data_IF_234631601731
#
_entry.id   IF_234631601731
#
_cell.length_a   1.000
_cell.length_b   1.000
_cell.length_c   1.000
_cell.angle_alpha   90.00
_cell.angle_beta   90.00
_cell.angle_gamma   90.00
#
_symmetry.space_group_name_H-M   'P 1'
#
loop_
_entity.id
_entity.type
_entity.pdbx_description
1 polymer ?
#
# COMPACT_ATOMS: atom_id res chain seq x y z
N UNK A 1 20.59 -54.62 19.39
CA UNK A 1 20.03 -53.63 20.52
C UNK A 1 19.46 -52.08 20.07
N UNK A 2 18.61 -51.80 19.20
CA UNK A 2 18.43 -50.41 18.99
C UNK A 2 17.39 -49.67 19.49
N UNK A 3 17.61 -48.73 20.36
CA UNK A 3 16.26 -48.57 20.93
C UNK A 3 15.57 -47.07 20.41
N UNK A 4 15.00 -47.21 19.37
CA UNK A 4 14.31 -46.24 18.43
C UNK A 4 13.56 -45.18 19.44
N UNK A 5 14.21 -44.11 19.53
CA UNK A 5 13.20 -42.99 20.71
C UNK A 5 11.99 -42.63 19.80
N UNK A 6 10.68 -43.00 20.47
CA UNK A 6 9.47 -42.54 19.78
C UNK A 6 9.49 -41.04 20.50
N UNK A 7 9.77 -40.05 18.86
CA UNK A 7 9.42 -38.55 19.11
C UNK A 7 7.95 -38.82 19.71
N UNK A 8 7.14 -37.49 20.41
CA UNK A 8 5.56 -37.34 20.55
C UNK A 8 5.67 -36.32 19.92
N UNK A 9 4.26 -37.37 19.00
CA UNK A 9 3.56 -35.99 18.16
C UNK A 9 2.95 -35.33 18.88
N UNK A 10 3.06 -33.84 18.56
CA UNK A 10 1.94 -32.48 19.75
C UNK A 10 0.97 -32.65 18.72
N UNK A 11 -0.40 -33.05 19.67
CA UNK A 11 -1.48 -32.74 19.49
C UNK A 11 -1.84 -31.73 18.40
N UNK A 12 -2.81 -32.39 17.54
CA UNK A 12 -3.39 -31.14 16.42
C UNK A 12 -3.81 -30.02 17.41
N UNK A 13 -3.66 -28.53 17.51
CA UNK A 13 -3.83 -27.58 17.78
C UNK A 13 -5.60 -27.23 17.31
N UNK A 14 -6.16 -27.98 18.29
CA UNK A 14 -7.93 -28.14 18.56
C UNK A 14 -7.92 -26.09 19.02
N UNK A 15 -8.54 -25.41 17.88
CA UNK A 15 -8.24 -23.88 17.98
C UNK A 15 -10.18 -23.68 18.96
N UNK A 16 -9.40 -22.93 19.94
CA UNK A 16 -10.75 -22.54 20.64
C UNK A 16 -11.89 -21.66 20.07
N UNK A 17 -13.15 -22.07 20.15
CA UNK A 17 -14.03 -20.86 20.18
C UNK A 17 -14.10 -19.87 20.85
N UNK A 18 -13.70 -18.70 20.59
CA UNK A 18 -13.30 -17.28 20.97
C UNK A 18 -12.90 -16.55 20.50
N UNK A 19 -11.26 -16.76 19.43
CA UNK A 19 -10.57 -16.01 18.91
C UNK A 19 -11.34 -14.45 18.67
N UNK A 20 -11.21 -13.51 19.16
CA UNK A 20 -11.76 -12.09 18.41
C UNK A 20 -10.32 -11.99 16.81
N UNK A 21 -11.04 -12.15 16.03
CA UNK A 21 -9.96 -11.99 15.00
C UNK A 21 -9.98 -10.17 14.83
N UNK A 22 -9.55 -9.88 15.58
CA UNK A 22 -8.85 -8.23 15.95
C UNK A 22 -8.48 -7.16 14.25
N UNK A 23 -8.62 -8.10 13.12
CA UNK A 23 -8.14 -7.81 11.86
C UNK A 23 -8.69 -7.77 10.80
N UNK A 24 -9.82 -8.43 11.16
CA UNK A 24 -11.07 -8.93 10.41
C UNK A 24 -12.02 -7.26 9.75
N UNK A 25 -11.92 -6.93 8.49
CA UNK A 25 -12.16 -6.17 8.12
C UNK A 25 -13.68 -6.10 8.37
N UNK A 26 -14.19 -5.24 9.40
CA UNK A 26 -15.90 -5.36 9.95
C UNK A 26 -16.81 -4.05 8.97
N UNK A 27 -16.23 -3.09 8.63
CA UNK A 27 -16.74 -1.83 7.88
C UNK A 27 -15.81 -1.07 7.13
N UNK A 28 -15.91 -0.94 5.75
CA UNK A 28 -15.57 -0.05 4.35
C UNK A 28 -16.25 0.75 3.89
N UNK A 29 -15.83 2.08 4.08
CA UNK A 29 -16.65 3.62 3.46
C UNK A 29 -15.92 4.06 2.41
N UNK A 30 -16.26 3.90 1.41
CA UNK A 30 -16.34 4.98 0.49
C UNK A 30 -16.48 6.24 -0.06
N UNK A 31 -16.10 7.79 0.01
CA UNK A 31 -16.68 8.89 0.22
C UNK A 31 -15.69 9.53 -1.42
N UNK A 32 -16.88 10.03 -1.90
CA UNK A 32 -16.30 10.80 -3.06
C UNK A 32 -15.65 12.49 -2.52
N UNK A 33 -14.65 12.99 -2.67
CA UNK A 33 -14.21 13.92 -1.78
C UNK A 33 -13.55 14.91 -2.82
N UNK A 34 -13.62 16.40 -2.55
CA UNK A 34 -12.86 17.06 -3.96
C UNK A 34 -11.50 17.43 -3.52
N UNK A 35 -11.05 17.45 -5.25
CA UNK A 35 -9.42 17.83 -5.66
C UNK A 35 -9.20 19.06 -4.89
N UNK A 36 -8.24 19.82 -5.47
CA UNK A 36 -7.58 21.10 -5.25
C UNK A 36 -8.26 22.21 -5.91
N UNK A 37 -8.52 21.61 -7.07
CA UNK A 37 -9.47 22.12 -8.09
C UNK A 37 -11.24 22.48 -7.82
N UNK A 38 -11.75 21.54 -6.84
CA UNK A 38 -12.57 21.77 -6.42
C UNK A 38 -13.63 20.71 -7.07
N UNK A 39 -13.27 20.11 -7.81
CA UNK A 39 -13.91 19.39 -8.63
C UNK A 39 -13.93 17.73 -7.51
N UNK A 40 -15.52 17.45 -7.77
CA UNK A 40 -15.43 15.66 -6.92
C UNK A 40 -14.53 14.56 -7.95
N UNK A 41 -13.53 14.22 -8.05
CA UNK A 41 -13.07 13.11 -8.43
C UNK A 41 -11.88 12.68 -7.78
N UNK A 42 -12.20 12.45 -6.29
CA UNK A 42 -11.24 11.50 -5.02
C UNK A 42 -12.08 11.01 -5.08
N UNK A 43 -11.50 9.82 -4.70
CA UNK A 43 -12.64 8.28 -4.15
C UNK A 43 -11.53 8.28 -2.78
N UNK A 44 -12.24 8.16 -1.77
CA UNK A 44 -11.64 8.53 -0.51
C UNK A 44 -12.47 6.67 -0.08
N UNK A 45 -11.05 6.39 0.51
CA UNK A 45 -11.44 4.77 1.25
C UNK A 45 -10.71 4.31 2.56
N UNK A 46 -11.86 4.31 3.44
CA UNK A 46 -12.00 3.69 5.18
C UNK A 46 -11.84 2.18 5.05
N UNK A 47 -10.63 1.49 5.86
CA UNK A 47 -11.14 0.16 6.17
C UNK A 47 -11.05 0.30 7.55
N UNK A 48 -12.12 -0.24 8.27
CA UNK A 48 -12.03 -0.64 9.90
C UNK A 48 -12.47 -1.96 10.22
N UNK A 49 -11.07 -2.33 11.08
CA UNK A 49 -10.61 -3.79 11.82
C UNK A 49 -11.64 -2.98 13.54
N UNK A 50 -11.65 -3.90 13.94
CA UNK A 50 -11.68 -3.93 15.43
C UNK A 50 -10.62 -3.51 16.34
N UNK A 51 -9.43 -3.28 15.76
CA UNK A 51 -8.18 -2.74 16.25
C UNK A 51 -7.29 -1.58 15.84
N UNK A 52 -7.84 -1.77 14.48
CA UNK A 52 -7.34 -0.98 13.42
C UNK A 52 -8.11 0.12 12.45
N UNK A 53 -7.51 0.85 11.49
CA UNK A 53 -7.83 1.57 10.60
C UNK A 53 -6.97 1.80 9.72
N UNK A 54 -7.60 2.07 8.45
CA UNK A 54 -6.12 2.29 7.22
C UNK A 54 -7.25 3.46 6.19
N UNK A 55 -6.62 3.93 5.49
CA UNK A 55 -7.14 4.97 4.23
C UNK A 55 -6.39 5.11 3.11
N UNK A 56 -7.06 5.11 2.02
CA UNK A 56 -6.43 5.85 0.98
C UNK A 56 -7.32 6.13 -0.20
N UNK A 57 -6.76 7.53 -0.50
CA UNK A 57 -7.43 8.25 -1.71
C UNK A 57 -7.38 7.97 -2.90
N UNK A 58 -7.54 8.26 -3.85
CA UNK A 58 -7.24 8.28 -5.82
C UNK A 58 -8.09 8.82 -6.29
N UNK A 59 -7.67 9.90 -7.53
CA UNK A 59 -7.99 10.84 -8.34
C UNK A 59 -9.34 9.20 -9.17
N UNK A 60 -10.44 9.67 -9.23
CA UNK A 60 -11.84 8.32 -9.68
C UNK A 60 -12.88 9.44 -9.82
N UNK A 61 -13.36 9.07 -11.32
CA UNK A 61 -14.45 10.36 -11.75
C UNK A 61 -15.55 9.22 -12.26
N UNK A 62 -15.81 8.28 -12.17
CA UNK A 62 -16.92 7.33 -12.44
C UNK A 62 -17.50 7.48 -10.68
N UNK A 63 -18.74 6.67 -11.00
CA UNK A 63 -19.33 6.93 -9.93
C UNK A 63 -19.57 5.57 -9.33
N UNK A 64 -19.00 5.74 -7.84
CA UNK A 64 -19.15 4.24 -6.44
C UNK A 64 -19.92 4.07 -6.12
N UNK A 65 -21.14 3.91 -6.55
CA UNK A 65 -22.16 3.25 -6.21
C UNK A 65 -22.03 1.60 -6.61
N UNK A 66 -21.77 1.21 -7.44
CA UNK A 66 -21.00 -0.22 -8.17
C UNK A 66 -20.06 -0.84 -6.99
N UNK A 67 -18.90 0.09 -6.64
CA UNK A 67 -18.18 -0.70 -5.91
C UNK A 67 -19.16 -0.51 -4.66
N UNK A 68 -19.70 0.35 -3.97
CA UNK A 68 -20.48 0.71 -2.76
C UNK A 68 -21.52 -0.92 -2.53
N UNK A 69 -21.87 -1.13 -3.73
CA UNK A 69 -22.97 -2.11 -3.49
C UNK A 69 -22.36 -3.59 -3.65
N UNK A 70 -21.47 -3.71 -4.77
CA UNK A 70 -20.56 -5.08 -5.40
C UNK A 70 -19.13 -4.85 -4.70
N UNK A 71 -18.55 -4.08 -4.69
CA UNK A 71 -16.72 -4.51 -4.27
C UNK A 71 -16.79 -4.50 -2.80
N UNK A 72 -17.59 -3.55 -1.89
CA UNK A 72 -17.24 -3.82 -0.64
C UNK A 72 -17.72 -4.87 0.44
N UNK A 73 -18.94 -4.89 -0.25
CA UNK A 73 -19.52 -7.03 0.55
C UNK A 73 -18.39 -7.44 0.46
N UNK A 74 -18.18 -8.02 -0.07
CA UNK A 74 -17.24 -9.34 -0.63
C UNK A 74 -15.96 -8.94 -0.04
N UNK A 75 -15.43 -7.90 0.19
CA UNK A 75 -13.89 -7.74 1.39
C UNK A 75 -14.44 -7.56 2.52
N UNK A 76 -15.85 -7.16 3.49
CA UNK A 76 -16.14 -7.41 4.56
C UNK A 76 -16.07 -9.26 5.12
N UNK A 77 -15.34 -8.99 6.56
CA UNK A 77 -14.82 -10.29 7.05
C UNK A 77 -13.34 -10.97 6.25
N UNK A 78 -12.82 -10.08 5.59
CA UNK A 78 -11.74 -10.93 5.19
C UNK A 78 -10.66 -10.27 6.50
N UNK A 79 -9.39 -10.56 6.46
CA UNK A 79 -8.18 -10.30 7.20
C UNK A 79 -7.33 -9.15 6.83
N UNK A 80 -7.34 -8.29 7.34
CA UNK A 80 -6.87 -7.16 6.54
C UNK A 80 -5.18 -7.62 6.75
N UNK A 81 -4.76 -8.45 7.50
CA UNK A 81 -3.45 -8.95 7.52
C UNK A 81 -3.31 -9.61 6.33
N UNK A 82 -3.87 -10.25 5.59
CA UNK A 82 -4.26 -11.01 4.39
C UNK A 82 -3.90 -11.18 3.62
N UNK A 83 -3.37 -10.07 2.86
CA UNK A 83 -3.21 -8.90 1.30
C UNK A 83 -3.09 -9.62 0.46
N UNK A 84 -2.39 -10.55 0.16
CA UNK A 84 -2.87 -11.23 -1.00
C UNK A 84 -4.13 -11.68 -1.36
N UNK A 85 -4.55 -12.25 -0.06
CA UNK A 85 -5.82 -12.85 -0.25
C UNK A 85 -7.13 -11.62 -0.79
N UNK A 86 -7.03 -10.74 -0.23
CA UNK A 86 -7.25 -9.57 -0.48
C UNK A 86 -7.01 -8.98 -1.67
N UNK A 87 -6.11 -8.44 -2.45
CA UNK A 87 -5.48 -8.27 -3.53
C UNK A 87 -6.02 -9.13 -4.55
N UNK A 88 -5.91 -10.39 -4.01
CA UNK A 88 -6.01 -11.51 -5.92
C UNK A 88 -7.81 -11.64 -5.96
N UNK A 89 -8.61 -11.18 -4.81
CA UNK A 89 -10.32 -11.22 -5.02
C UNK A 89 -10.45 -9.78 -6.40
N UNK A 90 -9.81 -8.69 -5.24
CA UNK A 90 -9.80 -7.26 -5.85
C UNK A 90 -9.53 -7.37 -7.18
N UNK A 91 -8.90 -7.72 -8.06
CA UNK A 91 -8.34 -8.14 -9.14
C UNK A 91 -9.66 -8.92 -9.84
N UNK A 92 -10.09 -9.97 -9.19
CA UNK A 92 -11.86 -10.77 -9.51
C UNK A 92 -12.72 -9.58 -10.03
N UNK A 93 -12.84 -9.08 -8.73
CA UNK A 93 -14.47 -8.77 -8.52
C UNK A 93 -14.43 -6.62 -9.05
N UNK A 94 -13.66 -6.44 -9.35
CA UNK A 94 -13.52 -5.12 -10.21
C UNK A 94 -12.43 -4.63 -11.35
N UNK A 95 -12.71 -3.96 -12.04
CA UNK A 95 -11.98 -3.78 -13.15
C UNK A 95 -11.37 -2.40 -12.81
N UNK A 96 -11.70 -1.62 -11.87
CA UNK A 96 -11.03 -0.12 -11.62
C UNK A 96 -9.30 -0.04 -10.83
N UNK A 97 -8.39 -0.12 -11.80
CA UNK A 97 -7.14 -0.50 -10.72
C UNK A 97 -6.64 0.52 -9.95
N UNK A 98 -7.69 1.60 -10.11
CA UNK A 98 -7.31 3.13 -9.19
C UNK A 98 -8.33 2.78 -7.69
N UNK A 99 -9.89 1.92 -8.18
CA UNK A 99 -10.05 1.68 -6.77
C UNK A 99 -9.67 0.27 -6.49
N UNK A 100 -9.09 -0.61 -7.27
CA UNK A 100 -7.97 -1.70 -6.53
C UNK A 100 -6.84 -1.70 -6.01
N UNK A 101 -6.58 0.09 -6.30
CA UNK A 101 -5.52 0.59 -5.21
C UNK A 101 -5.84 1.15 -3.74
N UNK A 102 -6.59 1.73 -4.16
CA UNK A 102 -7.05 2.66 -3.07
C UNK A 102 -7.47 1.47 -1.65
N UNK A 103 -8.18 0.61 -2.30
CA UNK A 103 -9.01 -0.91 -1.35
C UNK A 103 -7.34 -1.99 -1.08
N UNK A 104 -6.63 -1.95 -1.86
CA UNK A 104 -5.46 -2.36 -1.03
C UNK A 104 -4.77 -1.89 -0.28
N UNK A 105 -4.51 -0.57 -0.55
CA UNK A 105 -3.38 0.15 0.10
C UNK A 105 -4.25 0.41 1.20
N UNK A 106 -5.78 0.91 1.59
CA UNK A 106 -6.22 1.32 2.67
C UNK A 106 -6.27 -0.22 3.92
N UNK A 107 -6.04 -1.56 3.42
CA UNK A 107 -6.10 -2.55 3.84
C UNK A 107 -4.37 -2.54 4.19
N UNK A 108 -3.50 -2.44 3.61
CA UNK A 108 -2.21 -2.34 3.90
C UNK A 108 -1.96 -1.30 4.95
N UNK A 109 -2.69 -0.21 5.42
CA UNK A 109 -2.39 1.01 6.17
C UNK A 109 -3.26 0.63 7.41
N UNK A 110 -4.48 -0.39 7.69
CA UNK A 110 -5.37 -1.16 8.66
C UNK A 110 -4.30 -2.21 9.34
N UNK A 111 -3.33 -3.26 8.28
CA UNK A 111 -2.61 -4.24 8.91
C UNK A 111 -1.57 -3.12 10.01
N UNK A 112 -0.79 -2.44 8.76
CA UNK A 112 0.46 -1.80 9.19
C UNK A 112 -0.08 -1.20 10.60
N UNK A 113 -1.03 -0.10 11.03
CA UNK A 113 -1.32 0.24 12.18
C UNK A 113 -1.37 -1.22 13.06
N UNK A 114 -2.44 -1.90 12.71
CA UNK A 114 -2.32 -3.16 13.99
C UNK A 114 -0.89 -3.47 14.14
N UNK A 115 -0.04 -3.63 13.44
CA UNK A 115 0.79 -4.08 14.05
C UNK A 115 1.94 -2.82 14.56
N UNK A 116 1.49 -1.57 14.72
CA UNK A 116 2.01 -0.56 14.93
C UNK A 116 3.57 -0.22 13.99
N UNK A 117 3.28 -0.60 12.95
CA UNK A 117 4.67 -0.11 12.07
C UNK A 117 3.93 0.66 10.95
N UNK A 118 5.43 2.06 10.60
CA UNK A 118 5.33 2.58 9.35
C UNK A 118 4.72 1.95 8.21
N UNK A 119 3.94 2.32 7.61
CA UNK A 119 3.47 1.35 6.46
C UNK A 119 4.98 1.25 5.42
N UNK A 120 5.84 1.98 5.45
CA UNK A 120 6.65 1.62 4.14
C UNK A 120 7.59 0.42 4.64
N UNK A 121 7.66 0.09 6.64
CA UNK A 121 8.52 -0.92 6.80
C UNK A 121 7.66 -2.50 7.17
N UNK A 122 5.76 -1.59 6.67
CA UNK A 122 4.71 -3.61 6.94
C UNK A 122 5.01 -3.56 5.20
N UNK A 123 5.39 -3.15 4.20
CA UNK A 123 5.05 -3.57 3.15
C UNK A 123 6.60 -4.00 2.77
N UNK A 124 8.02 -3.66 3.05
CA UNK A 124 8.84 -3.69 2.72
C UNK A 124 10.03 -4.48 3.47
N UNK A 125 9.63 -5.26 5.10
CA UNK A 125 10.05 -5.45 6.03
C UNK A 125 11.23 -5.02 6.73
N UNK A 126 12.70 -5.78 6.72
CA UNK A 126 13.79 -5.46 7.98
C UNK A 126 14.42 -5.13 6.86
N UNK A 127 15.03 -4.96 5.17
CA UNK A 127 15.51 -5.11 4.48
C UNK A 127 15.63 -3.39 3.45
N UNK A 128 14.53 -2.24 3.41
CA UNK A 128 14.58 -0.98 2.94
C UNK A 128 15.71 -0.56 2.90
N UNK A 129 16.16 0.68 2.03
CA UNK A 129 17.34 1.26 2.62
C UNK A 129 17.88 2.09 1.19
N UNK A 130 16.96 2.47 0.48
CA UNK A 130 17.25 3.40 -0.55
C UNK A 130 16.06 4.77 -0.88
N UNK A 131 16.75 5.88 -0.71
CA UNK A 131 15.73 6.97 -0.98
C UNK A 131 15.44 7.09 -2.35
N UNK A 132 14.17 7.16 -2.97
CA UNK A 132 14.02 6.85 -4.08
C UNK A 132 14.75 8.63 -4.84
N UNK A 133 14.79 8.55 -6.35
CA UNK A 133 14.99 9.70 -6.43
C UNK A 133 13.61 10.65 -6.85
N UNK A 134 13.65 11.59 -7.08
CA UNK A 134 12.41 12.17 -7.65
C UNK A 134 12.36 12.78 -8.87
N UNK A 135 10.87 12.82 -9.78
CA UNK A 135 10.89 13.32 -10.65
C UNK A 135 9.69 14.00 -10.70
N UNK A 136 9.93 15.20 -11.08
CA UNK A 136 9.46 16.53 -11.31
C UNK A 136 9.25 17.25 -12.69
N UNK A 137 8.29 17.26 -13.52
CA UNK A 137 7.73 17.19 -14.88
C UNK A 137 9.05 16.83 -15.61
N UNK A 138 9.22 15.81 -15.14
CA UNK A 138 10.06 14.83 -16.11
C UNK A 138 11.61 15.62 -15.67
N UNK A 139 11.89 15.90 -15.18
CA UNK A 139 13.36 16.12 -14.32
C UNK A 139 13.43 15.70 -13.21
N UNK A 140 14.67 14.44 -12.72
CA UNK A 140 15.03 14.16 -11.57
C UNK A 140 16.06 15.04 -10.94
N UNK A 141 15.71 14.72 -9.83
CA UNK A 141 16.03 15.45 -8.48
C UNK A 141 16.78 14.72 -7.48
N UNK A 142 17.70 14.57 -6.65
CA UNK A 142 18.00 13.85 -5.13
C UNK A 142 17.18 14.26 -4.02
N UNK A 143 17.39 13.71 -2.63
CA UNK A 143 16.80 14.06 -1.64
C UNK A 143 16.65 16.20 -1.61
N UNK A 144 18.01 16.15 -1.72
CA UNK A 144 18.41 18.17 -1.64
C UNK A 144 18.02 18.63 -2.73
N UNK A 145 17.02 18.30 -3.75
CA UNK A 145 16.66 19.12 -4.55
C UNK A 145 17.46 19.42 -5.67
N UNK A 146 19.04 18.62 -6.14
CA UNK A 146 19.97 18.93 -6.97
C UNK A 146 19.51 17.81 -8.03
N UNK A 147 19.43 18.36 -8.97
CA UNK A 147 19.09 18.64 -10.55
C UNK A 147 20.19 16.92 -10.74
N UNK A 148 20.02 15.74 -11.55
CA UNK A 148 20.85 14.76 -11.90
C UNK A 148 20.00 14.45 -13.14
N UNK A 149 20.97 13.93 -14.15
CA UNK A 149 21.04 13.45 -15.40
C UNK A 149 21.14 11.53 -15.11
N UNK A 150 19.59 11.66 -15.32
CA UNK A 150 19.52 10.20 -15.63
C UNK A 150 20.03 9.89 -17.19
N UNK A 151 20.44 8.75 -17.17
CA UNK A 151 20.73 7.66 -18.16
C UNK A 151 19.50 7.13 -19.28
N UNK A 152 18.47 6.39 -17.92
CA UNK A 152 17.50 6.02 -19.02
C UNK A 152 16.43 6.24 -18.15
N UNK A 153 15.30 6.47 -18.78
CA UNK A 153 13.88 6.33 -18.68
C UNK A 153 13.22 5.32 -17.02
N UNK A 154 12.45 5.87 -16.01
CA UNK A 154 12.16 4.71 -15.37
C UNK A 154 10.65 4.13 -16.18
N UNK A 155 10.61 2.70 -16.16
CA UNK A 155 9.23 2.23 -16.39
C UNK A 155 8.27 3.08 -15.84
N UNK A 156 6.71 3.31 -16.15
CA UNK A 156 5.78 3.32 -15.47
C UNK A 156 5.13 2.47 -14.96
N UNK A 157 4.86 2.56 -13.49
CA UNK A 157 4.01 1.23 -13.54
C UNK A 157 2.82 2.41 -13.36
N UNK A 158 1.35 1.43 -13.79
CA UNK A 158 0.01 1.53 -13.28
C UNK A 158 -0.42 1.37 -12.04
N UNK A 159 -1.32 2.26 -11.33
CA UNK A 159 -1.44 1.92 -10.09
C UNK A 159 -2.21 0.55 -10.28
N UNK A 160 -1.75 -0.03 -9.35
CA UNK A 160 -2.74 -1.28 -9.12
C UNK A 160 -2.92 -1.99 -7.77
N UNK A 161 -3.39 -3.19 -7.24
CA UNK A 161 -3.16 -4.04 -6.16
C UNK A 161 -1.73 -3.71 -5.67
N UNK A 162 -1.89 -3.61 -4.50
CA UNK A 162 0.03 -3.78 -4.03
C UNK A 162 0.65 -4.41 -4.34
N UNK A 163 0.09 -6.12 -4.80
CA UNK A 163 0.52 -7.21 -5.02
C UNK A 163 1.14 -7.53 -6.21
N UNK A 164 0.55 -6.96 -7.02
CA UNK A 164 0.39 -6.25 -8.58
C UNK A 164 1.53 -5.03 -8.73
N UNK A 165 1.92 -4.52 -8.14
CA UNK A 165 3.33 -3.47 -8.50
C UNK A 165 4.04 -3.82 -7.93
N UNK A 166 4.13 -5.01 -6.72
CA UNK A 166 5.18 -5.15 -6.11
C UNK A 166 5.79 -6.12 -7.27
N UNK A 167 4.77 -7.35 -7.90
CA UNK A 167 5.07 -8.33 -8.71
C UNK A 167 6.34 -7.46 -10.25
N UNK A 168 5.21 -6.40 -10.34
CA UNK A 168 5.71 -5.60 -11.78
C UNK A 168 7.06 -4.70 -11.44
N UNK A 169 7.46 -4.64 -9.88
CA UNK A 169 9.37 -4.46 -9.93
C UNK A 169 10.32 -4.72 -9.05
N UNK A 170 9.78 -6.15 -8.89
CA UNK A 170 10.33 -7.27 -8.62
C UNK A 170 11.73 -7.56 -9.46
N UNK A 171 11.28 -7.67 -10.76
CA UNK A 171 12.68 -7.63 -11.70
C UNK A 171 13.54 -6.15 -12.04
N UNK A 172 13.01 -5.71 -12.17
CA UNK A 172 13.73 -4.33 -12.43
C UNK A 172 13.25 -2.78 -11.49
N UNK A 173 14.19 -2.22 -10.60
CA UNK A 173 13.64 -1.64 -9.69
C UNK A 173 13.85 0.14 -10.28
N UNK A 174 14.31 0.29 -11.85
CA UNK A 174 14.35 1.56 -12.57
C UNK A 174 12.95 1.72 -12.92
N UNK A 175 12.09 1.84 -11.43
CA UNK A 175 10.75 2.29 -11.96
C UNK A 175 9.95 3.28 -11.03
N UNK A 176 9.30 3.88 -12.12
CA UNK A 176 8.35 5.15 -11.07
C UNK A 176 6.90 4.49 -10.79
N UNK A 177 6.08 5.50 -10.21
CA UNK A 177 4.96 5.16 -9.91
C UNK A 177 4.27 6.37 -9.70
N UNK A 178 2.71 6.50 -10.43
CA UNK A 178 2.40 7.77 -10.18
C UNK A 178 2.31 8.56 -9.18
N UNK A 179 1.82 9.68 -8.85
CA UNK A 179 1.85 10.34 -7.67
C UNK A 179 0.12 10.63 -7.71
N UNK A 180 -0.12 10.08 -6.46
CA UNK A 180 -1.45 10.43 -5.67
C UNK A 180 -0.72 11.05 -4.10
N UNK A 181 -1.91 11.48 -3.77
CA UNK A 181 -2.25 12.45 -2.31
C UNK A 181 -1.52 11.36 -1.38
N UNK A 182 -1.34 9.77 -1.34
CA UNK A 182 -1.48 9.26 -0.12
C UNK A 182 -0.91 7.83 -0.21
N UNK A 183 0.32 7.43 -0.04
CA UNK A 183 1.16 6.19 0.52
C UNK A 183 1.86 6.11 -0.81
N UNK A 184 2.16 6.60 -1.83
CA UNK A 184 3.10 6.70 -3.01
C UNK A 184 4.18 6.56 -2.58
N UNK A 185 4.80 7.48 -1.59
CA UNK A 185 6.18 7.78 -1.19
C UNK A 185 6.63 6.61 -0.31
N UNK A 186 5.60 5.46 -0.08
CA UNK A 186 5.65 4.55 1.52
C UNK A 186 5.94 3.45 0.54
N UNK A 187 5.18 3.32 -0.63
CA UNK A 187 5.34 2.25 -1.51
C UNK A 187 6.41 2.34 -2.41
N UNK A 188 7.45 3.14 -2.95
CA UNK A 188 8.32 3.76 -3.65
C UNK A 188 9.72 3.05 -2.72
N UNK A 189 9.51 3.71 -1.36
CA UNK A 189 10.63 3.15 -0.33
C UNK A 189 10.32 1.60 -0.44
N UNK A 190 9.49 1.26 -0.11
CA UNK A 190 9.05 -0.34 0.57
C UNK A 190 9.77 -1.49 -0.66
N UNK A 191 9.56 -0.85 -1.85
CA UNK A 191 9.82 -1.91 -2.90
C UNK A 191 10.74 -1.53 -3.80
N UNK A 192 11.51 -0.52 -2.99
CA UNK A 192 13.02 0.53 -3.68
C UNK A 192 12.53 0.29 -4.93
N UNK A 193 11.27 1.23 -5.36
CA UNK A 193 11.19 1.79 -6.87
C UNK A 193 12.46 2.94 -6.81
N UNK A 194 13.13 3.06 -7.72
CA UNK A 194 14.08 4.02 -7.91
C UNK A 194 13.78 5.37 -8.20
N UNK A 195 12.50 5.62 -8.80
CA UNK A 195 11.87 7.23 -8.76
C UNK A 195 10.73 7.04 -8.00
N UNK A 196 10.40 8.80 -7.70
CA UNK A 196 9.40 8.87 -7.28
C UNK A 196 8.54 10.13 -7.80
N UNK A 197 7.13 9.72 -8.32
CA UNK A 197 6.77 11.02 -9.00
C UNK A 197 6.10 11.75 -8.36
N UNK A 198 6.75 13.04 -8.20
CA UNK A 198 6.30 14.56 -7.62
C UNK A 198 5.56 15.75 -8.29
N UNK A 199 4.42 15.69 -8.45
CA UNK A 199 3.67 17.21 -9.70
C UNK A 199 3.58 18.38 -8.31
N UNK A 200 3.07 19.11 -8.95
CA UNK A 200 3.08 20.87 -8.74
C UNK A 200 1.96 20.85 -7.24
N UNK A 201 1.01 19.75 -7.79
CA UNK A 201 -0.67 19.83 -6.86
C UNK A 201 -0.30 18.95 -5.73
N UNK A 202 0.86 17.50 -5.34
CA UNK A 202 0.92 17.20 -4.68
C UNK A 202 2.61 16.73 -4.09
N UNK A 203 2.94 18.08 -3.58
CA UNK A 203 4.15 18.39 -3.21
C UNK A 203 4.40 17.82 -1.35
N UNK A 204 3.18 17.57 -0.93
CA UNK A 204 2.99 16.96 0.45
C UNK A 204 3.96 15.41 0.01
N UNK A 205 4.30 15.16 -0.67
CA UNK A 205 4.51 13.79 -0.64
C UNK A 205 6.41 14.21 -0.75
N UNK A 206 6.42 15.17 -0.89
CA UNK A 206 8.09 15.75 -0.59
C UNK A 206 8.35 15.44 0.81
N UNK A 207 7.56 16.14 1.58
CA UNK A 207 7.55 16.19 3.08
C UNK A 207 7.19 14.94 4.06
N UNK A 208 6.53 14.29 2.89
CA UNK A 208 6.48 12.64 3.61
C UNK A 208 7.85 11.81 3.41
N UNK A 209 8.62 11.79 2.57
CA UNK A 209 9.47 11.15 2.23
C UNK A 209 10.75 12.07 3.32
N UNK A 210 10.82 13.23 3.37
CA UNK A 210 11.72 13.53 4.47
C UNK A 210 11.65 13.64 5.78
N UNK A 211 10.02 13.07 6.81
CA UNK A 211 9.54 12.55 7.65
C UNK A 211 10.31 10.77 7.25
N UNK A 212 10.12 10.33 6.60
CA UNK A 212 10.66 8.65 6.20
C UNK A 212 11.93 8.76 6.48
N UNK A 213 13.09 10.14 5.58
CA UNK A 213 14.08 9.87 6.00
C UNK A 213 14.82 10.13 7.50
N UNK A 214 14.10 11.15 7.83
CA UNK A 214 14.79 11.38 9.29
C UNK A 214 14.10 10.32 10.06
N UNK A 215 13.26 9.87 9.85
CA UNK A 215 12.83 8.53 11.10
C UNK A 215 14.08 7.62 11.01
N UNK A 216 14.40 7.10 9.52
CA UNK A 216 15.60 6.22 9.00
C UNK A 216 17.09 6.75 9.60
N UNK A 217 17.17 7.87 9.70
CA UNK A 217 18.39 8.12 10.16
C UNK A 217 18.22 7.86 11.64
N UNK A 218 17.44 8.39 12.74
CA UNK A 218 17.17 7.74 13.69
C UNK A 218 17.88 6.66 14.05
N UNK A 219 17.44 5.44 13.30
CA UNK A 219 17.58 3.86 13.28
C UNK A 219 19.61 3.79 12.67
N UNK A 220 20.00 4.37 12.58
CA UNK A 220 21.08 3.95 12.40
C UNK A 220 22.78 3.94 13.05
#
# INVERSE_FOLDING_TARGET
METRVQIPTAPPLEMEKGEERLTVIEDIRARTVYNSNRERNIVEIDIYTSSSFGRASVPFEEDISEIEEVVLPELAGLDAIEQKSLDDLLCEITPYNKIRFALSLASAKAASSFYSLPLFRYLGGIYEGQMPLLDIGGKIFDMDLKEIKANQKPKRLELDTISQIYAASKEDKNCIIPAVDEGVCHISLAFNLRYLEAMEDNIQIINELIRIKEYLGEEI
#
